data_IF_140898628875
#
_entry.id   IF_140898628875
#
_cell.length_a   1.000
_cell.length_b   1.000
_cell.length_c   1.000
_cell.angle_alpha   90.00
_cell.angle_beta   90.00
_cell.angle_gamma   90.00
#
_symmetry.space_group_name_H-M   'P 1'
#
loop_
_entity.id
_entity.type
_entity.pdbx_description
1 polymer ?
#
# COMPACT_ATOMS: atom_id res chain seq x y z
N UNK A 1 34.08 -12.26 25.75
CA UNK A 1 34.14 -10.91 24.66
C UNK A 1 35.37 -11.17 24.23
N UNK A 2 35.09 -11.72 22.74
CA UNK A 2 36.15 -11.61 21.66
C UNK A 2 36.80 -10.15 21.20
N UNK A 3 37.88 -9.92 20.53
CA UNK A 3 38.35 -8.95 20.12
C UNK A 3 38.89 -8.87 18.58
N UNK A 4 38.25 -8.01 17.77
CA UNK A 4 38.36 -7.82 16.69
C UNK A 4 38.83 -6.51 16.18
N UNK A 5 39.03 -6.28 15.07
CA UNK A 5 39.44 -5.29 14.54
C UNK A 5 39.51 -4.63 12.91
N UNK A 6 39.31 -3.40 12.73
CA UNK A 6 39.51 -3.15 11.54
C UNK A 6 40.20 -2.10 11.10
N UNK A 7 40.29 -1.17 10.15
CA UNK A 7 41.49 -0.03 10.01
C UNK A 7 41.64 0.85 11.02
N UNK A 8 40.46 1.12 11.84
CA UNK A 8 40.39 1.80 12.85
C UNK A 8 40.72 1.58 14.26
N UNK A 9 41.27 0.50 14.50
CA UNK A 9 41.73 -0.21 15.42
C UNK A 9 40.49 -1.82 16.15
N UNK A 10 40.75 -1.86 17.54
CA UNK A 10 40.30 -3.05 18.39
C UNK A 10 39.08 -2.55 18.66
N UNK A 11 38.62 -3.31 18.91
CA UNK A 11 36.86 -3.22 19.43
C UNK A 11 36.52 -4.51 20.32
N UNK A 12 36.05 -4.92 21.50
CA UNK A 12 35.27 -6.16 22.09
C UNK A 12 33.88 -6.06 21.99
N UNK A 13 33.53 -7.12 21.03
CA UNK A 13 32.76 -7.70 20.77
C UNK A 13 32.10 -8.91 21.76
N UNK A 14 30.52 -9.17 22.20
CA UNK A 14 30.32 -10.23 22.91
C UNK A 14 30.84 -11.54 22.41
N UNK A 15 30.67 -12.32 23.06
CA UNK A 15 31.09 -13.91 22.48
C UNK A 15 30.34 -14.61 21.77
N UNK A 16 28.74 -14.21 21.94
CA UNK A 16 27.55 -14.93 21.45
C UNK A 16 27.38 -14.46 20.42
N UNK A 17 27.68 -12.78 20.06
CA UNK A 17 27.09 -12.32 18.55
C UNK A 17 27.70 -13.21 17.28
N UNK A 18 26.74 -12.78 16.61
CA UNK A 18 27.41 -13.08 14.72
C UNK A 18 28.00 -11.77 14.46
N UNK A 19 27.11 -10.77 14.83
CA UNK A 19 28.15 -9.40 14.16
C UNK A 19 29.32 -9.01 14.89
N UNK A 20 30.19 -8.33 13.79
CA UNK A 20 31.58 -7.77 14.13
C UNK A 20 31.83 -6.55 14.49
N UNK A 21 33.32 -6.15 14.36
CA UNK A 21 33.39 -4.71 14.85
C UNK A 21 32.98 -3.59 14.24
N UNK A 22 32.38 -3.68 13.12
CA UNK A 22 31.87 -2.37 12.25
C UNK A 22 30.43 -2.35 12.63
N UNK A 23 29.68 -3.50 13.00
CA UNK A 23 28.37 -3.20 13.39
C UNK A 23 28.82 -2.72 14.51
N UNK A 24 29.25 -2.96 15.32
CA UNK A 24 29.48 -2.29 17.00
C UNK A 24 29.76 -0.72 16.77
N UNK A 25 30.77 -0.50 15.90
CA UNK A 25 30.64 0.88 15.46
C UNK A 25 30.17 1.73 14.92
N UNK A 26 28.83 0.85 14.29
CA UNK A 26 27.71 1.46 13.94
C UNK A 26 26.32 1.58 14.71
N UNK A 27 26.62 0.68 15.72
CA UNK A 27 25.20 1.15 17.04
C UNK A 27 25.94 2.17 18.02
N UNK A 28 27.43 2.26 18.06
CA UNK A 28 27.86 3.59 18.92
C UNK A 28 27.85 4.96 17.93
N UNK A 29 27.31 4.72 16.79
CA UNK A 29 27.29 6.27 16.08
C UNK A 29 25.75 6.55 15.30
N UNK A 30 24.91 5.36 15.44
CA UNK A 30 23.57 5.82 15.06
C UNK A 30 22.48 5.24 16.11
N UNK A 31 22.18 6.11 16.68
CA UNK A 31 21.23 6.27 17.80
C UNK A 31 19.76 6.87 17.57
N UNK A 32 19.68 6.74 16.40
CA UNK A 32 18.57 7.82 15.37
C UNK A 32 17.19 7.01 16.00
N UNK A 33 16.41 6.22 15.62
CA UNK A 33 15.08 6.24 15.89
C UNK A 33 14.89 5.14 17.06
N UNK A 34 15.93 4.28 17.65
CA UNK A 34 15.49 3.30 18.87
C UNK A 34 14.95 2.29 17.70
N UNK A 35 14.44 2.36 16.31
CA UNK A 35 14.97 0.60 16.05
C UNK A 35 16.03 0.00 15.28
N UNK A 36 15.54 -1.32 14.99
CA UNK A 36 16.24 -2.42 14.38
C UNK A 36 16.35 -2.26 13.14
N UNK A 37 16.67 -3.62 12.38
CA UNK A 37 16.22 -3.90 10.71
C UNK A 37 14.89 -3.94 10.80
N UNK A 38 14.57 -3.65 9.62
CA UNK A 38 12.86 -4.85 9.29
C UNK A 38 13.34 -6.31 8.86
N UNK A 39 12.84 -7.01 9.54
CA UNK A 39 12.70 -8.73 9.25
C UNK A 39 12.73 -8.72 7.67
N UNK A 40 11.71 -8.22 7.13
CA UNK A 40 11.70 -8.20 5.84
C UNK A 40 13.15 -8.08 5.03
N UNK A 41 13.52 -7.23 5.36
CA UNK A 41 14.74 -6.25 4.76
C UNK A 41 15.93 -7.30 5.27
N UNK A 42 15.92 -7.80 6.13
CA UNK A 42 16.99 -8.51 6.66
C UNK A 42 16.84 -9.87 5.57
N UNK A 43 15.92 -10.25 5.86
CA UNK A 43 15.80 -11.73 4.70
C UNK A 43 15.84 -11.38 3.21
N UNK A 44 15.74 -10.01 3.16
CA UNK A 44 16.50 -9.65 1.27
C UNK A 44 17.57 -9.72 1.26
N UNK A 45 18.58 -9.08 2.29
CA UNK A 45 20.16 -8.95 2.23
C UNK A 45 20.43 -10.70 2.36
N UNK A 46 19.39 -11.47 3.27
CA UNK A 46 20.65 -12.86 3.13
C UNK A 46 19.87 -13.23 1.88
N UNK A 47 18.73 -12.89 1.05
CA UNK A 47 18.80 -13.69 -0.51
C UNK A 47 19.95 -12.90 -0.83
N UNK A 48 20.18 -12.14 -1.36
CA UNK A 48 21.38 -11.53 -2.36
C UNK A 48 22.54 -11.88 -2.06
N UNK A 49 22.84 -11.94 -0.65
CA UNK A 49 24.38 -12.54 -0.48
C UNK A 49 24.05 -14.21 -0.94
N UNK A 50 22.94 -14.98 -0.77
CA UNK A 50 22.88 -16.31 -0.80
C UNK A 50 23.08 -16.38 -1.92
N UNK A 51 22.63 -15.63 -3.01
CA UNK A 51 22.22 -15.46 -4.92
C UNK A 51 23.93 -14.60 -5.30
N UNK A 52 24.92 -13.72 -4.91
CA UNK A 52 26.20 -13.95 -4.40
C UNK A 52 27.33 -14.62 -4.43
N UNK A 53 27.09 -15.39 -3.30
CA UNK A 53 27.85 -16.74 -2.96
C UNK A 53 27.42 -17.74 -3.74
N UNK A 54 26.42 -18.15 -4.44
CA UNK A 54 26.29 -18.92 -5.28
C UNK A 54 26.90 -18.88 -6.86
N UNK A 55 26.88 -17.80 -7.10
CA UNK A 55 27.18 -16.72 -8.27
C UNK A 55 28.62 -16.79 -8.45
N UNK A 56 29.62 -16.77 -7.26
CA UNK A 56 30.90 -16.61 -7.17
C UNK A 56 31.46 -18.30 -7.01
N UNK A 57 30.82 -19.20 -6.64
CA UNK A 57 31.35 -20.99 -6.56
C UNK A 57 30.95 -21.25 -7.93
N UNK A 58 29.92 -20.48 -8.44
CA UNK A 58 29.70 -21.60 -10.22
C UNK A 58 30.61 -20.94 -11.04
N UNK A 59 31.44 -19.64 -10.79
CA UNK A 59 32.36 -19.38 -11.75
C UNK A 59 33.92 -19.68 -11.20
N UNK A 60 34.14 -20.35 -10.03
CA UNK A 60 35.11 -20.47 -9.56
C UNK A 60 36.28 -19.55 -8.50
N UNK A 61 35.54 -18.44 -8.35
CA UNK A 61 36.14 -17.57 -7.30
C UNK A 61 35.77 -17.83 -5.70
N UNK A 62 34.98 -18.72 -5.62
CA UNK A 62 34.65 -18.50 -4.06
C UNK A 62 34.57 -20.15 -3.89
N UNK A 63 35.97 -20.74 -2.60
CA UNK A 63 35.77 -21.66 -2.53
C UNK A 63 34.66 -22.77 -2.51
N UNK A 64 34.54 -23.98 -2.86
CA UNK A 64 32.97 -24.84 -2.44
C UNK A 64 32.79 -25.09 -1.16
N UNK A 65 33.70 -25.24 -0.21
CA UNK A 65 33.55 -25.51 1.52
C UNK A 65 33.18 -24.10 1.97
N UNK A 66 33.73 -23.40 1.62
CA UNK A 66 33.29 -21.77 2.08
C UNK A 66 32.05 -21.32 1.79
N UNK A 67 31.99 -21.51 1.06
CA UNK A 67 31.01 -21.01 -0.12
C UNK A 67 29.44 -21.88 0.20
N UNK A 68 29.54 -23.43 0.85
CA UNK A 68 28.02 -24.11 1.10
C UNK A 68 27.86 -23.70 2.85
N UNK A 69 29.15 -23.33 3.55
CA UNK A 69 28.60 -22.59 4.74
C UNK A 69 28.20 -21.59 4.69
N UNK A 70 28.69 -20.31 4.07
CA UNK A 70 27.84 -19.09 3.55
C UNK A 70 26.62 -19.58 3.45
N UNK A 71 26.16 -20.11 2.71
CA UNK A 71 25.05 -20.20 1.99
C UNK A 71 24.11 -21.19 2.91
N UNK A 72 24.55 -21.36 3.88
CA UNK A 72 23.52 -22.07 5.17
C UNK A 72 23.48 -21.28 5.62
N UNK A 73 24.32 -20.28 6.19
CA UNK A 73 24.22 -18.75 7.17
C UNK A 73 23.16 -18.49 6.71
N UNK A 74 23.55 -17.70 5.06
CA UNK A 74 22.54 -16.99 4.14
C UNK A 74 20.83 -17.71 4.71
N UNK A 75 20.63 -19.17 4.49
CA UNK A 75 19.63 -19.61 4.69
C UNK A 75 18.76 -19.76 6.52
N UNK A 76 19.77 -19.39 7.07
CA UNK A 76 19.46 -19.24 8.79
C UNK A 76 18.96 -17.95 9.01
N UNK A 77 19.51 -16.85 8.35
CA UNK A 77 19.49 -15.40 8.05
C UNK A 77 17.82 -15.51 7.29
N UNK A 78 17.58 -15.93 5.69
CA UNK A 78 16.61 -16.36 5.02
C UNK A 78 15.23 -16.60 6.44
N UNK A 79 15.38 -17.77 7.36
CA UNK A 79 14.21 -18.23 8.01
C UNK A 79 13.67 -17.21 8.90
N UNK A 80 14.67 -16.32 9.59
CA UNK A 80 14.36 -15.13 10.74
C UNK A 80 15.64 -15.62 11.66
N UNK A 81 16.24 -17.03 12.08
CA UNK A 81 17.00 -17.64 13.06
C UNK A 81 17.59 -16.37 13.30
N UNK A 82 18.11 -15.62 12.90
CA UNK A 82 19.70 -14.44 13.43
C UNK A 82 19.14 -12.87 13.46
N UNK A 83 17.52 -12.72 13.08
CA UNK A 83 17.04 -11.56 13.47
C UNK A 83 17.69 -10.73 13.95
N UNK A 84 17.61 -11.06 15.45
CA UNK A 84 18.39 -10.79 16.62
C UNK A 84 20.25 -9.91 16.38
N UNK A 85 20.73 -10.47 15.68
CA UNK A 85 21.61 -9.63 15.09
C UNK A 85 22.38 -8.86 14.33
N UNK A 86 21.12 -8.48 14.09
CA UNK A 86 21.30 -7.29 13.30
C UNK A 86 20.65 -5.58 13.57
N UNK A 87 20.90 -5.23 14.63
CA UNK A 87 20.88 -4.59 15.90
C UNK A 87 21.23 -2.83 14.97
N UNK A 88 21.35 -2.53 14.19
CA UNK A 88 22.01 -0.98 13.42
C UNK A 88 20.37 -0.47 13.21
N UNK A 89 20.50 0.69 13.55
CA UNK A 89 19.44 1.94 13.60
C UNK A 89 18.95 2.08 11.92
N UNK A 90 17.43 2.03 11.69
CA UNK A 90 17.49 1.89 9.90
C UNK A 90 17.82 3.55 9.40
N UNK A 91 17.84 4.28 10.23
CA UNK A 91 18.31 5.58 10.02
C UNK A 91 19.89 5.51 9.87
N UNK A 92 20.87 5.46 8.80
CA UNK A 92 22.48 5.56 9.28
C UNK A 92 22.89 6.74 7.91
N UNK A 93 23.66 6.82 8.02
CA UNK A 93 25.29 7.56 7.02
C UNK A 93 25.99 6.23 6.27
N UNK A 94 26.03 6.42 5.25
CA UNK A 94 27.49 5.80 4.56
C UNK A 94 26.07 4.86 3.57
N UNK A 95 25.36 5.16 3.33
CA UNK A 95 24.20 4.55 2.14
C UNK A 95 24.06 3.09 2.29
N UNK A 96 23.71 2.77 3.73
CA UNK A 96 23.55 1.39 3.97
C UNK A 96 24.79 0.47 3.80
N UNK A 97 25.89 1.11 4.32
CA UNK A 97 27.20 0.36 4.61
C UNK A 97 27.09 -0.26 5.77
N UNK A 98 26.49 -0.01 6.80
CA UNK A 98 26.38 -0.32 8.10
C UNK A 98 25.74 -1.50 8.06
N UNK A 99 24.28 -2.03 7.10
CA UNK A 99 23.61 -2.91 6.93
C UNK A 99 24.22 -4.30 5.96
N UNK A 100 25.00 -3.94 4.86
CA UNK A 100 25.90 -4.76 4.27
C UNK A 100 27.08 -5.33 4.94
N UNK A 101 27.53 -4.54 5.66
CA UNK A 101 28.70 -5.31 6.96
C UNK A 101 28.21 -6.22 7.75
N UNK A 102 27.42 -5.55 8.51
CA UNK A 102 26.50 -6.57 9.48
C UNK A 102 26.22 -7.37 8.79
N UNK A 103 25.76 -7.53 7.81
CA UNK A 103 25.34 -9.00 7.21
C UNK A 103 26.38 -9.85 6.85
N UNK A 104 27.37 -9.15 6.74
CA UNK A 104 28.48 -9.85 6.37
C UNK A 104 29.22 -10.75 7.43
N UNK A 105 29.30 -9.79 8.16
CA UNK A 105 29.69 -10.46 9.88
C UNK A 105 28.89 -11.65 10.07
N UNK A 106 27.67 -11.46 10.21
CA UNK A 106 26.86 -12.42 11.10
C UNK A 106 27.02 -13.41 9.53
N UNK A 107 27.07 -13.63 8.75
CA UNK A 107 26.94 -14.65 6.93
C UNK A 107 28.44 -15.33 7.97
N UNK A 108 29.45 -14.27 7.69
CA UNK A 108 30.81 -15.14 8.42
C UNK A 108 31.09 -16.03 9.46
N UNK A 109 30.52 -15.38 10.50
CA UNK A 109 30.74 -15.94 12.14
C UNK A 109 29.71 -17.26 12.18
N UNK A 110 28.80 -17.31 11.59
CA UNK A 110 27.64 -18.08 11.61
C UNK A 110 28.64 -19.50 10.24
N UNK A 111 28.97 -19.02 9.38
CA UNK A 111 29.73 -20.17 8.64
C UNK A 111 30.74 -20.74 9.25
N UNK A 112 31.66 -19.94 10.26
CA UNK A 112 32.57 -20.13 10.93
C UNK A 112 32.44 -21.11 11.57
N UNK A 113 31.33 -21.08 12.25
CA UNK A 113 30.71 -22.06 13.31
C UNK A 113 30.33 -23.45 12.73
N UNK A 114 29.58 -23.15 11.25
CA UNK A 114 29.05 -24.83 10.37
C UNK A 114 30.29 -25.24 10.47
N UNK A 115 31.34 -25.12 10.16
CA UNK A 115 33.16 -25.88 9.82
C UNK A 115 33.62 -25.73 11.17
N UNK A 116 33.03 -25.69 12.56
CA UNK A 116 33.41 -25.92 13.52
C UNK A 116 34.57 -25.05 14.18
N UNK A 117 34.89 -23.76 13.25
CA UNK A 117 35.92 -23.07 13.92
C UNK A 117 35.18 -21.68 15.01
N UNK A 118 36.27 -21.18 15.77
CA UNK A 118 35.86 -20.20 16.02
C UNK A 118 35.52 -18.61 15.84
N UNK A 119 34.10 -17.70 16.18
CA UNK A 119 33.88 -16.32 15.49
C UNK A 119 35.07 -15.26 15.78
N UNK A 120 35.05 -14.67 14.57
CA UNK A 120 36.39 -13.85 14.70
C UNK A 120 37.32 -14.24 13.91
N UNK A 121 37.40 -15.81 13.26
CA UNK A 121 38.76 -16.24 12.70
C UNK A 121 38.37 -15.78 11.14
N UNK A 122 38.88 -14.31 10.91
CA UNK A 122 38.76 -13.73 9.97
C UNK A 122 39.99 -13.75 8.44
N UNK A 123 40.65 -14.65 9.18
CA UNK A 123 41.87 -15.31 8.36
C UNK A 123 41.47 -16.38 7.55
N UNK A 124 40.27 -16.90 7.99
CA UNK A 124 39.91 -17.79 7.15
C UNK A 124 38.38 -17.86 6.31
N UNK A 125 37.97 -17.47 7.36
CA UNK A 125 36.69 -16.55 6.18
C UNK A 125 36.30 -15.36 6.71
N UNK A 126 36.35 -14.53 6.01
CA UNK A 126 36.32 -13.03 5.93
C UNK A 126 35.15 -12.19 5.25
N UNK A 127 34.50 -11.33 6.14
CA UNK A 127 33.53 -10.56 5.33
C UNK A 127 33.61 -9.61 4.50
N UNK A 128 34.75 -8.98 3.92
CA UNK A 128 35.64 -8.36 3.20
C UNK A 128 35.76 -9.36 1.90
N UNK A 129 36.46 -10.44 2.16
CA UNK A 129 37.47 -11.05 0.75
C UNK A 129 36.38 -12.38 0.40
N UNK A 130 35.65 -12.80 1.12
CA UNK A 130 34.43 -14.12 0.99
C UNK A 130 32.88 -13.33 0.82
N UNK A 131 32.78 -12.80 2.15
CA UNK A 131 30.99 -12.41 2.43
C UNK A 131 30.43 -11.14 0.74
N UNK A 132 31.50 -10.56 1.34
CA UNK A 132 31.68 -9.31 0.23
C UNK A 132 32.60 -9.56 -1.11
N UNK A 133 32.85 -10.87 -1.48
CA UNK A 133 33.38 -10.98 -2.78
C UNK A 133 32.21 -10.05 -3.88
N UNK A 134 33.26 -9.65 -5.28
CA UNK A 134 32.51 -9.25 -6.42
C UNK A 134 31.34 -8.24 -6.00
N UNK A 135 31.55 -7.69 -4.80
CA UNK A 135 30.43 -6.44 -4.22
C UNK A 135 30.53 -5.07 -3.97
N UNK A 136 30.10 -4.30 -3.93
CA UNK A 136 29.81 -3.09 -2.84
C UNK A 136 28.47 -2.72 -1.94
N UNK A 137 28.28 -2.29 -0.99
CA UNK A 137 27.42 -1.59 -0.53
C UNK A 137 26.42 -1.10 -1.36
N UNK A 138 26.85 -0.19 -2.35
CA UNK A 138 26.62 -0.01 -3.81
C UNK A 138 25.86 -0.30 -4.36
N UNK A 139 25.87 -1.93 -4.93
CA UNK A 139 24.81 -3.12 -5.22
C UNK A 139 24.23 -3.68 -4.51
N UNK A 140 24.46 -4.16 -3.44
CA UNK A 140 23.70 -4.96 -2.62
C UNK A 140 22.46 -4.48 -1.81
N UNK A 141 22.87 -3.10 -1.66
CA UNK A 141 21.66 -2.26 -0.90
C UNK A 141 20.38 -1.78 -1.67
N UNK A 142 21.23 -1.63 -2.67
CA UNK A 142 19.80 -0.85 -3.44
C UNK A 142 18.64 -2.19 -4.09
N UNK A 143 19.87 -3.19 -4.65
CA UNK A 143 19.00 -4.80 -4.82
C UNK A 143 18.73 -5.29 -3.24
N UNK A 144 19.04 -5.33 -2.30
CA UNK A 144 18.21 -5.77 -1.34
C UNK A 144 16.79 -4.82 -0.86
N UNK A 145 17.13 -3.64 -1.42
CA UNK A 145 16.07 -2.88 -0.97
C UNK A 145 14.85 -3.23 -1.75
N UNK A 146 15.00 -3.36 -3.11
CA UNK A 146 13.87 -3.71 -4.49
C UNK A 146 12.98 -5.44 -3.82
N UNK A 147 14.32 -6.44 -3.74
CA UNK A 147 13.81 -7.70 -2.86
C UNK A 147 12.44 -7.63 -2.22
N UNK A 148 12.69 -6.70 -0.61
CA UNK A 148 12.07 -6.52 0.18
C UNK A 148 10.93 -5.51 -0.10
N UNK A 149 10.74 -4.84 -1.18
CA UNK A 149 9.40 -3.86 -1.45
C UNK A 149 8.99 -4.76 -2.33
N UNK A 150 9.37 -5.52 -3.09
CA UNK A 150 8.48 -6.73 -3.65
C UNK A 150 7.95 -7.33 -2.53
N UNK A 151 8.60 -8.28 -1.98
CA UNK A 151 7.92 -9.06 -1.06
C UNK A 151 6.62 -8.44 0.06
N UNK A 152 6.83 -7.13 0.03
CA UNK A 152 5.97 -6.03 1.05
C UNK A 152 4.97 -5.77 -0.40
N UNK A 153 5.13 -5.49 -0.82
CA UNK A 153 4.40 -5.01 -2.09
C UNK A 153 3.14 -6.43 -2.73
N UNK A 154 3.51 -7.31 -2.63
CA UNK A 154 2.91 -8.58 -2.76
C UNK A 154 1.80 -8.68 -1.43
N UNK A 155 1.97 -8.56 -0.47
CA UNK A 155 1.46 -8.43 0.66
C UNK A 155 0.13 -7.78 0.63
N UNK A 156 0.41 -6.16 0.49
CA UNK A 156 -0.44 -4.99 0.27
C UNK A 156 -1.33 -5.24 -1.23
N UNK A 157 -1.04 -5.77 -2.19
CA UNK A 157 -1.69 -5.88 -3.45
C UNK A 157 -2.80 -6.55 -2.78
N UNK A 158 -2.47 -8.23 -2.64
CA UNK A 158 -3.71 -9.50 -1.88
C UNK A 158 -4.65 -8.68 -1.11
N UNK A 159 -4.18 -7.47 0.01
CA UNK A 159 -5.08 -7.10 1.22
C UNK A 159 -5.67 -6.03 0.48
N UNK A 160 -5.81 -5.13 -0.88
CA UNK A 160 -6.62 -4.02 -1.40
C UNK A 160 -7.53 -5.00 -2.44
N UNK A 161 -6.82 -6.26 -2.91
CA UNK A 161 -7.61 -7.15 -3.77
C UNK A 161 -8.78 -7.70 -2.81
N UNK A 162 -8.37 -8.44 -1.73
CA UNK A 162 -9.24 -9.22 -0.45
C UNK A 162 -10.31 -8.08 -0.18
N UNK A 163 -9.80 -6.50 0.25
CA UNK A 163 -10.81 -5.41 0.49
C UNK A 163 -11.74 -4.84 -0.90
N UNK A 164 -11.87 -4.53 -2.18
CA UNK A 164 -12.17 -5.04 -3.13
C UNK A 164 -13.19 -6.04 -3.15
N UNK A 165 -12.78 -7.22 -3.24
CA UNK A 165 -13.89 -8.15 -3.12
C UNK A 165 -14.93 -8.44 -1.97
N UNK A 166 -14.45 -7.74 -0.52
CA UNK A 166 -15.38 -7.34 0.55
C UNK A 166 -16.63 -5.96 -0.18
N UNK A 167 -15.70 -5.28 -0.76
CA UNK A 167 -16.48 -4.09 -1.18
C UNK A 167 -17.63 -4.33 -2.21
N UNK A 168 -17.59 -5.35 -3.36
CA UNK A 168 -18.19 -6.05 -4.39
C UNK A 168 -19.41 -6.82 -3.45
N UNK A 169 -19.14 -7.80 -2.49
CA UNK A 169 -20.19 -8.63 -1.83
C UNK A 169 -20.69 -7.67 -1.23
N UNK A 170 -20.31 -6.36 0.03
CA UNK A 170 -21.28 -5.60 0.18
C UNK A 170 -21.99 -4.85 -0.97
N UNK A 171 -21.62 -4.09 -2.21
CA UNK A 171 -22.23 -3.92 -3.16
C UNK A 171 -23.39 -4.52 -3.71
N UNK A 172 -23.36 -6.30 -3.94
CA UNK A 172 -24.44 -7.24 -4.35
C UNK A 172 -25.40 -7.46 -3.02
N UNK A 173 -24.93 -7.00 -2.10
CA UNK A 173 -25.92 -6.91 -0.73
C UNK A 173 -26.60 -5.66 -0.89
N UNK A 174 -26.39 -4.80 -1.07
CA UNK A 174 -26.98 -3.77 -1.03
C UNK A 174 -27.65 -2.78 -2.68
N UNK A 175 -27.71 -4.02 -3.13
CA UNK A 175 -27.84 -3.65 -4.81
C UNK A 175 -29.72 -2.78 -4.83
N UNK A 176 -30.42 -3.33 -4.13
CA UNK A 176 -31.54 -2.88 -4.12
C UNK A 176 -31.61 -1.65 -3.04
N UNK A 177 -30.69 -1.00 -2.41
CA UNK A 177 -31.19 -0.35 -1.28
C UNK A 177 -31.00 1.14 -2.02
N UNK A 178 -31.88 1.74 -2.58
CA UNK A 178 -32.03 3.36 -3.04
C UNK A 178 -32.13 4.24 -1.61
N UNK A 179 -31.11 5.21 -2.32
CA UNK A 179 -30.90 5.96 -1.55
C UNK A 179 -30.78 7.68 -2.29
N UNK A 180 -30.72 8.85 -1.71
CA UNK A 180 -30.49 9.93 -2.49
C UNK A 180 -28.90 10.02 -2.60
N UNK A 181 -28.50 10.07 -3.59
CA UNK A 181 -26.99 10.92 -3.95
C UNK A 181 -27.42 11.99 -3.82
N UNK A 182 -25.68 12.04 -3.53
CA UNK A 182 -25.20 14.23 -2.94
C UNK A 182 -23.95 13.99 -3.83
N UNK A 183 -23.54 15.36 -4.43
CA UNK A 183 -22.37 16.08 -4.89
C UNK A 183 -22.76 17.58 -4.02
N UNK A 184 -21.42 17.69 -3.71
CA UNK A 184 -21.19 19.46 -3.00
C UNK A 184 -21.61 18.77 -1.44
N UNK A 185 -22.12 17.74 -1.47
CA UNK A 185 -23.51 17.44 -0.13
C UNK A 185 -24.29 18.07 0.02
N UNK A 186 -25.14 18.37 -1.14
CA UNK A 186 -25.97 18.54 -1.76
C UNK A 186 -27.26 17.24 -2.47
N UNK A 187 -28.24 17.36 -2.13
CA UNK A 187 -28.80 16.34 -2.55
C UNK A 187 -28.53 16.50 -3.67
N UNK A 188 -28.89 15.07 -5.17
CA UNK A 188 -28.52 14.67 -6.17
C UNK A 188 -29.93 14.39 -6.95
N UNK A 189 -29.43 13.20 -7.72
CA UNK A 189 -30.26 12.13 -8.11
C UNK A 189 -30.13 10.78 -7.52
N UNK A 190 -30.98 9.79 -7.36
CA UNK A 190 -31.02 8.64 -6.66
C UNK A 190 -30.13 7.76 -7.20
N UNK A 191 -29.40 7.09 -6.04
CA UNK A 191 -28.47 5.65 -6.56
C UNK A 191 -28.93 4.36 -5.76
N UNK A 192 -28.09 3.72 -6.12
CA UNK A 192 -28.02 2.33 -4.50
C UNK A 192 -26.99 2.36 -4.04
N UNK A 193 -27.18 2.38 -2.74
CA UNK A 193 -25.87 2.04 -1.88
C UNK A 193 -25.04 0.98 -2.34
N UNK A 194 -25.50 0.10 -3.45
CA UNK A 194 -24.68 -1.32 -3.64
C UNK A 194 -23.70 -0.39 -4.76
N UNK A 195 -23.99 0.48 -5.68
CA UNK A 195 -23.10 1.65 -6.56
C UNK A 195 -22.66 2.11 -6.15
N UNK A 196 -22.30 2.63 -4.93
CA UNK A 196 -21.50 3.17 -3.98
C UNK A 196 -20.40 2.32 -3.73
N UNK A 197 -20.86 0.92 -3.51
CA UNK A 197 -19.75 0.11 -2.39
C UNK A 197 -19.31 -0.45 -3.95
N UNK A 198 -19.53 -0.98 -5.11
CA UNK A 198 -19.10 -1.37 -6.58
C UNK A 198 -17.80 -0.38 -6.74
N UNK A 199 -18.30 0.83 -7.14
CA UNK A 199 -17.39 2.30 -6.84
C UNK A 199 -15.91 2.21 -5.96
N UNK A 200 -16.43 1.92 -4.82
CA UNK A 200 -15.09 1.86 -3.76
C UNK A 200 -14.32 0.50 -4.16
N UNK A 201 -15.17 -0.72 -4.40
CA UNK A 201 -14.29 -1.84 -5.03
C UNK A 201 -13.33 -1.44 -6.28
N UNK A 202 -14.11 -1.09 -7.06
CA UNK A 202 -13.17 -0.52 -8.48
C UNK A 202 -11.88 0.33 -8.14
N UNK A 203 -12.33 1.18 -7.18
CA UNK A 203 -11.20 2.06 -6.67
C UNK A 203 -9.62 1.32 -5.99
N UNK A 204 -10.23 0.25 -5.34
CA UNK A 204 -9.15 -0.36 -5.01
C UNK A 204 -8.35 -1.46 -5.56
N UNK A 205 -9.11 -2.16 -6.78
CA UNK A 205 -8.81 -2.71 -7.93
C UNK A 205 -7.36 -2.45 -8.69
N UNK A 206 -8.06 -0.69 -8.85
CA UNK A 206 -7.55 0.05 -9.94
C UNK A 206 -6.16 0.55 -9.05
N UNK A 207 -5.88 0.80 -7.67
CA UNK A 207 -4.54 1.25 -7.03
C UNK A 207 -3.72 0.11 -6.61
N UNK A 208 -4.52 -1.60 -6.62
CA UNK A 208 -3.64 -2.80 -6.61
C UNK A 208 -2.80 -3.11 -7.91
N UNK A 209 -3.84 -2.39 -9.05
CA UNK A 209 -2.84 -2.48 -10.26
C UNK A 209 -1.63 -1.42 -10.38
N UNK A 210 -1.98 -0.36 -10.12
CA UNK A 210 -0.83 0.36 -10.21
C UNK A 210 0.07 0.42 -9.51
N UNK A 211 -0.27 -0.43 -7.95
CA UNK A 211 1.15 -0.46 -7.27
C UNK A 211 2.42 -1.76 -7.87
N UNK A 212 1.19 -2.91 -8.95
CA UNK A 212 1.92 -3.70 -9.53
C UNK A 212 2.75 -3.49 -10.31
N UNK A 213 2.36 -2.36 -11.31
CA UNK A 213 3.12 -1.82 -12.45
C UNK A 213 4.76 -1.19 -11.99
N UNK A 214 3.75 -0.24 -10.20
CA UNK A 214 5.46 0.33 -10.39
C UNK A 214 6.44 -0.60 -9.74
N UNK A 215 6.12 -1.70 -9.30
CA UNK A 215 6.72 -2.97 -8.99
C UNK A 215 8.02 -3.60 -9.79
N UNK A 216 7.41 -3.45 -11.03
CA UNK A 216 8.05 -3.47 -12.83
C UNK A 216 8.97 -3.27 -12.82
N UNK A 217 9.25 -1.70 -12.69
CA UNK A 217 11.04 -1.71 -12.73
C UNK A 217 11.61 -1.83 -11.23
N UNK A 218 11.35 -2.82 -9.72
CA UNK A 218 12.17 -2.88 -9.16
C UNK A 218 12.55 -4.52 -9.28
N UNK A 219 12.40 -4.69 -10.61
CA UNK A 219 13.10 -6.23 -10.91
C UNK A 219 14.31 -5.61 -11.84
N UNK A 220 14.68 -4.86 -12.39
CA UNK A 220 15.54 -4.51 -12.72
C UNK A 220 17.11 -3.66 -11.45
N UNK A 221 17.93 -4.63 -11.72
CA UNK A 221 19.28 -4.28 -10.58
C UNK A 221 20.40 -4.22 -11.32
N UNK A 222 21.25 -3.89 -10.17
CA UNK A 222 22.66 -3.35 -10.47
C UNK A 222 23.40 -4.22 -9.48
N UNK A 223 23.60 -5.38 -9.26
CA UNK A 223 24.39 -6.49 -8.67
C UNK A 223 25.77 -6.64 -9.65
N UNK A 224 26.90 -6.15 -8.97
CA UNK A 224 27.91 -6.41 -10.29
C UNK A 224 28.54 -4.97 -10.47
N UNK A 225 27.96 -3.81 -10.35
CA UNK A 225 28.24 -2.53 -10.64
C UNK A 225 29.22 -2.01 -9.68
N UNK A 226 29.42 -2.70 -8.41
CA UNK A 226 29.97 -2.36 -7.49
C UNK A 226 30.30 -1.04 -7.20
N UNK A 227 31.52 0.01 -7.14
CA UNK A 227 31.55 1.48 -6.38
C UNK A 227 30.56 2.35 -7.37
N UNK A 228 30.82 2.29 -8.52
CA UNK A 228 30.31 3.80 -9.18
C UNK A 228 29.76 2.96 -10.64
N UNK A 229 29.05 1.53 -10.68
CA UNK A 229 28.60 1.46 -12.19
C UNK A 229 29.23 0.91 -12.92
N UNK A 230 30.68 0.75 -13.01
CA UNK A 230 31.86 0.05 -13.57
C UNK A 230 31.97 -1.22 -13.55
N UNK A 231 31.95 -1.84 -12.25
CA UNK A 231 31.86 -3.45 -12.42
C UNK A 231 33.15 -3.54 -12.08
N UNK A 232 33.99 -2.33 -11.54
CA UNK A 232 35.45 -2.68 -11.43
C UNK A 232 35.47 -3.71 -10.15
N UNK A 233 36.28 -5.27 -10.11
CA UNK A 233 36.45 -6.37 -9.05
C UNK A 233 35.43 -7.02 -9.28
N UNK A 234 34.15 -7.13 -10.20
CA UNK A 234 33.50 -7.79 -10.43
C UNK A 234 33.68 -8.96 -11.58
N UNK A 235 33.83 -10.24 -11.96
CA UNK A 235 34.15 -10.77 -13.37
C UNK A 235 32.81 -10.59 -14.09
N UNK A 236 33.23 -9.97 -15.64
CA UNK A 236 31.76 -10.31 -16.16
C UNK A 236 30.74 -11.40 -16.08
N UNK A 237 31.14 -12.51 -15.86
CA UNK A 237 30.71 -13.74 -15.74
C UNK A 237 29.76 -13.89 -14.22
N UNK A 238 30.50 -13.02 -13.47
CA UNK A 238 29.24 -12.64 -12.14
C UNK A 238 28.49 -12.09 -12.49
N UNK A 239 28.30 -11.14 -13.05
CA UNK A 239 27.01 -9.97 -13.09
C UNK A 239 25.99 -11.34 -13.56
N UNK A 240 26.05 -11.72 -14.86
CA UNK A 240 25.08 -12.93 -15.30
C UNK A 240 25.02 -13.40 -14.70
N UNK A 241 25.95 -14.10 -13.63
CA UNK A 241 25.62 -15.49 -12.77
C UNK A 241 24.57 -14.72 -11.90
N UNK A 242 24.91 -13.88 -10.83
CA UNK A 242 24.29 -12.97 -9.58
C UNK A 242 22.80 -12.86 -10.02
N UNK A 243 22.96 -12.47 -11.12
CA UNK A 243 21.21 -12.07 -11.58
C UNK A 243 20.27 -13.50 -11.53
N UNK A 244 20.59 -14.79 -12.16
CA UNK A 244 20.58 -15.87 -12.46
C UNK A 244 20.23 -16.49 -11.19
N UNK A 245 21.08 -16.39 -10.21
CA UNK A 245 21.09 -17.09 -8.96
C UNK A 245 20.13 -15.89 -7.94
N UNK A 246 19.90 -15.05 -7.90
CA UNK A 246 18.88 -14.01 -7.03
C UNK A 246 17.41 -14.14 -7.75
N UNK A 247 16.91 -14.27 -9.44
CA UNK A 247 15.98 -14.88 -9.41
C UNK A 247 15.39 -16.06 -9.11
N UNK A 248 16.37 -17.37 -9.17
CA UNK A 248 16.41 -18.45 -8.42
C UNK A 248 15.93 -18.41 -6.72
N UNK A 249 16.37 -17.89 -5.96
CA UNK A 249 16.62 -17.45 -4.69
C UNK A 249 15.16 -16.97 -4.27
N UNK A 250 15.15 -15.65 -5.18
CA UNK A 250 13.52 -15.20 -4.30
C UNK A 250 12.70 -15.54 -5.53
N UNK A 251 12.35 -16.51 -6.12
CA UNK A 251 11.54 -16.82 -7.31
C UNK A 251 10.73 -15.24 -8.49
N UNK A 252 11.57 -14.67 -8.03
CA UNK A 252 11.33 -13.26 -9.05
C UNK A 252 12.03 -12.89 -10.70
N UNK A 253 11.48 -12.59 -11.59
CA UNK A 253 12.95 -12.33 -12.36
C UNK A 253 13.41 -11.00 -12.37
N UNK A 254 14.15 -11.27 -11.89
CA UNK A 254 15.50 -9.68 -12.14
C UNK A 254 15.91 -9.96 -13.64
N UNK A 255 16.32 -9.15 -13.80
CA UNK A 255 17.17 -8.47 -15.06
C UNK A 255 18.53 -7.66 -14.65
N UNK A 256 19.48 -7.55 -15.32
CA UNK A 256 20.74 -6.43 -15.07
C UNK A 256 20.74 -5.34 -15.74
N UNK A 257 20.40 -4.35 -15.25
CA UNK A 257 20.22 -2.65 -15.49
C UNK A 257 21.00 -2.87 -16.99
N UNK A 258 20.83 -2.03 -18.21
CA UNK A 258 21.47 -2.17 -18.88
C UNK A 258 22.70 -0.63 -19.31
N UNK A 259 22.38 0.25 -18.04
CA UNK A 259 23.88 1.30 -17.41
C UNK A 259 23.68 0.99 -16.09
N UNK A 260 24.46 0.18 -15.56
CA UNK A 260 24.74 0.03 -14.14
C UNK A 260 25.05 0.89 -13.59
N UNK A 261 25.71 2.33 -14.09
CA UNK A 261 26.18 3.69 -13.84
C UNK A 261 25.25 4.27 -13.39
N UNK A 262 24.04 4.71 -14.26
CA UNK A 262 22.86 5.43 -13.87
C UNK A 262 21.78 4.40 -12.72
N UNK A 263 21.77 3.13 -12.82
CA UNK A 263 21.65 2.34 -11.55
C UNK A 263 22.05 2.20 -10.59
N UNK A 264 22.84 2.58 -10.40
CA UNK A 264 23.64 2.87 -8.99
C UNK A 264 23.28 4.23 -8.39
N UNK A 265 23.65 5.07 -9.40
CA UNK A 265 23.63 6.93 -9.13
C UNK A 265 22.14 7.48 -9.12
N UNK A 266 21.18 6.32 -9.59
CA UNK A 266 19.46 7.16 -9.83
C UNK A 266 18.41 6.22 -9.03
N UNK A 267 17.86 6.91 -8.03
CA UNK A 267 16.80 5.85 -7.07
C UNK A 267 15.33 6.52 -7.61
N UNK A 268 15.27 6.96 -8.57
CA UNK A 268 13.91 7.41 -9.17
C UNK A 268 13.29 6.76 -9.16
N UNK A 269 13.26 5.21 -9.08
CA UNK A 269 12.50 3.66 -9.77
C UNK A 269 11.57 3.99 -7.75
N UNK A 270 12.07 4.46 -6.97
CA UNK A 270 12.11 4.19 -5.64
C UNK A 270 10.60 5.24 -5.48
N UNK A 271 10.56 6.42 -5.85
CA UNK A 271 9.33 7.54 -6.10
C UNK A 271 8.36 6.94 -6.93
N UNK A 272 8.18 6.07 -7.93
CA UNK A 272 7.52 5.52 -8.43
C UNK A 272 6.27 4.87 -7.41
N UNK A 273 7.01 3.97 -7.02
CA UNK A 273 6.43 2.63 -5.77
C UNK A 273 5.78 3.86 -4.87
N UNK A 274 6.97 4.78 -4.59
CA UNK A 274 6.41 5.55 -3.32
C UNK A 274 5.13 6.62 -3.35
N UNK A 275 4.66 7.04 -4.70
CA UNK A 275 4.05 7.62 -5.45
C UNK A 275 2.61 6.92 -5.62
N UNK A 276 3.03 5.39 -5.60
CA UNK A 276 1.60 5.04 -6.09
C UNK A 276 1.21 4.95 -4.85
N UNK A 277 1.81 4.43 -3.86
CA UNK A 277 1.20 3.85 -2.56
C UNK A 277 0.49 5.31 -1.53
N UNK A 278 1.52 6.73 -1.52
CA UNK A 278 0.50 7.89 -1.82
C UNK A 278 -0.47 7.98 -2.15
N UNK A 279 -1.19 7.29 -3.61
CA UNK A 279 -2.25 7.40 -4.35
C UNK A 279 -2.95 6.68 -3.55
N UNK A 280 -2.81 5.29 -3.10
CA UNK A 280 -3.55 4.36 -2.83
C UNK A 280 -3.92 4.77 -1.17
N UNK A 281 -3.20 5.51 -0.65
CA UNK A 281 -3.57 5.96 0.74
C UNK A 281 -4.57 7.33 0.59
N UNK A 282 -4.30 8.38 -0.86
CA UNK A 282 -5.58 8.88 -1.07
C UNK A 282 -6.71 8.67 -1.31
N UNK A 283 -6.85 7.38 -1.91
CA UNK A 283 -8.17 6.60 -2.36
C UNK A 283 -8.73 6.25 -1.10
N UNK A 284 -7.69 5.74 -0.08
CA UNK A 284 -8.41 5.15 1.44
C UNK A 284 -8.78 5.98 1.90
N UNK A 285 -8.42 7.40 2.31
CA UNK A 285 -9.25 8.61 3.22
C UNK A 285 -10.02 8.90 2.22
N UNK A 286 -10.46 8.75 1.06
CA UNK A 286 -11.60 9.18 0.39
C UNK A 286 -12.99 8.29 0.82
N UNK A 287 -12.57 7.08 0.75
CA UNK A 287 -13.42 6.13 1.25
C UNK A 287 -13.54 6.18 2.88
N UNK A 288 -13.15 6.07 3.52
CA UNK A 288 -12.75 6.23 4.82
C UNK A 288 -13.71 7.23 5.25
N UNK A 289 -13.32 8.55 4.54
CA UNK A 289 -13.97 9.59 4.83
C UNK A 289 -15.92 9.24 4.41
N UNK A 290 -16.61 9.06 3.42
CA UNK A 290 -17.44 8.51 3.03
C UNK A 290 -17.98 7.24 3.74
N UNK A 291 -17.69 6.20 4.58
CA UNK A 291 -18.29 5.41 5.28
C UNK A 291 -18.12 6.44 7.24
N UNK A 292 -17.20 7.52 6.88
CA UNK A 292 -17.83 7.95 8.46
C UNK A 292 -19.11 9.37 8.04
N UNK A 293 -18.67 9.71 7.37
CA UNK A 293 -20.68 10.55 6.63
C UNK A 293 -21.76 9.87 6.55
N UNK A 294 -21.83 8.33 6.01
CA UNK A 294 -22.84 7.67 6.10
C UNK A 294 -23.03 6.91 7.05
N UNK A 295 -22.47 7.13 7.55
CA UNK A 295 -22.29 6.08 9.35
C UNK A 295 -22.91 7.49 10.77
N UNK A 296 -22.94 8.58 10.36
CA UNK A 296 -22.92 9.64 11.36
C UNK A 296 -24.39 9.59 11.95
N UNK A 297 -24.30 9.88 13.04
CA UNK A 297 -25.49 10.40 14.09
C UNK A 297 -25.27 9.50 15.04
N UNK A 298 -26.17 8.34 15.55
CA UNK A 298 -27.85 7.82 14.49
C UNK A 298 -28.78 8.80 14.32
N UNK A 299 -29.02 10.10 15.38
CA UNK A 299 -30.54 10.66 15.12
C UNK A 299 -30.03 12.04 14.19
N UNK A 300 -28.86 13.00 14.74
CA UNK A 300 -28.24 13.80 13.89
C UNK A 300 -27.65 13.98 12.95
N UNK A 301 -27.55 12.65 12.03
CA UNK A 301 -26.88 12.65 10.92
C UNK A 301 -27.32 11.98 9.92
N UNK A 302 -26.67 10.91 8.45
CA UNK A 302 -27.21 10.40 7.87
C UNK A 302 -27.78 9.40 8.03
N UNK A 303 -27.05 8.40 8.97
CA UNK A 303 -27.25 7.10 9.04
C UNK A 303 -27.77 6.09 8.23
N UNK A 304 -26.84 6.35 7.34
CA UNK A 304 -27.38 5.59 5.94
C UNK A 304 -26.85 4.17 5.97
N UNK A 305 -25.79 4.24 6.94
CA UNK A 305 -25.26 2.74 7.04
C UNK A 305 -25.00 2.38 8.45
N UNK A 306 -24.56 1.40 8.88
CA UNK A 306 -24.39 1.07 10.25
C UNK A 306 -22.74 0.21 10.08
N UNK A 307 -21.84 1.20 10.93
CA UNK A 307 -20.45 0.90 11.07
C UNK A 307 -20.67 -0.60 12.83
N UNK A 308 -20.11 -1.39 12.32
CA UNK A 308 -19.67 -2.97 13.77
C UNK A 308 -19.22 -1.96 14.83
N UNK A 309 -19.83 -2.05 16.05
CA UNK A 309 -19.13 -1.40 17.72
C UNK A 309 -17.88 -1.89 17.92
N UNK A 310 -16.87 -1.41 17.87
CA UNK A 310 -15.51 -1.83 17.99
C UNK A 310 -14.78 -1.56 19.58
N UNK A 311 -15.48 -0.18 20.10
CA UNK A 311 -15.42 0.33 21.49
C UNK A 311 -15.83 1.09 21.84
N UNK A 312 -16.11 1.62 23.51
CA UNK A 312 -16.96 2.40 24.05
C UNK A 312 -16.28 3.96 23.11
N UNK A 313 -17.29 4.47 22.48
CA UNK A 313 -16.61 5.85 22.26
C UNK A 313 -16.71 7.29 22.80
N UNK A 314 -16.77 7.22 24.21
CA UNK A 314 -17.08 8.37 25.04
C UNK A 314 -16.60 7.42 26.38
N UNK A 315 -15.80 8.54 27.26
CA UNK A 315 -15.88 8.31 29.29
C UNK A 315 -16.52 9.19 29.63
N UNK A 316 -17.49 9.81 29.21
CA UNK A 316 -18.80 11.11 29.26
C UNK A 316 -19.64 10.52 28.83
N UNK A 317 -20.14 9.71 27.49
CA UNK A 317 -21.65 9.74 26.85
C UNK A 317 -21.79 8.27 27.03
N UNK A 318 -22.56 7.89 27.58
CA UNK A 318 -22.67 6.58 27.92
C UNK A 318 -23.31 5.77 26.61
N UNK A 319 -23.17 5.24 25.76
CA UNK A 319 -24.24 4.40 24.72
C UNK A 319 -23.15 4.62 23.14
N UNK A 320 -22.44 6.11 23.48
CA UNK A 320 -21.71 6.29 22.41
C UNK A 320 -20.74 5.80 21.76
N UNK A 321 -20.70 5.95 20.31
CA UNK A 321 -19.84 4.48 19.47
C UNK A 321 -19.22 5.42 18.61
N UNK A 322 -18.05 5.45 18.21
CA UNK A 322 -17.20 6.64 17.14
C UNK A 322 -16.92 5.51 16.27
N UNK A 323 -16.70 5.98 14.81
CA UNK A 323 -16.24 4.97 13.28
C UNK A 323 -14.67 5.26 13.91
N UNK A 324 -13.82 4.55 14.86
CA UNK A 324 -12.46 4.24 15.23
C UNK A 324 -11.92 3.51 13.94
N UNK A 325 -12.36 2.73 13.79
CA UNK A 325 -11.85 2.37 12.03
C UNK A 325 -11.33 2.99 11.07
N UNK A 326 -12.15 3.62 10.07
CA UNK A 326 -12.08 4.74 9.15
C UNK A 326 -11.12 5.79 9.65
N UNK A 327 -11.18 6.12 11.17
CA UNK A 327 -10.31 7.00 11.35
C UNK A 327 -8.80 6.89 11.72
N UNK A 328 -8.53 4.97 12.15
CA UNK A 328 -6.75 4.66 11.95
C UNK A 328 -6.59 4.64 10.40
N UNK A 329 -7.32 4.65 10.21
CA UNK A 329 -7.40 4.64 8.49
C UNK A 329 -6.55 5.82 7.95
N UNK A 330 -7.17 6.70 8.06
CA UNK A 330 -7.05 7.97 7.49
C UNK A 330 -5.56 8.94 8.63
N UNK A 331 -5.44 8.15 9.59
CA UNK A 331 -4.21 8.28 10.39
C UNK A 331 -3.10 7.77 9.79
N UNK A 332 -3.36 6.27 9.26
CA UNK A 332 -2.57 5.54 8.92
C UNK A 332 -1.76 6.26 7.66
N UNK A 333 -2.78 6.78 6.78
CA UNK A 333 -2.65 7.43 5.40
C UNK A 333 -1.87 8.20 5.16
N UNK A 334 -2.20 9.11 6.17
CA UNK A 334 -1.49 11.09 6.58
C UNK A 334 -0.32 10.66 6.66
N UNK A 335 0.43 9.38 7.43
CA UNK A 335 1.84 9.20 7.31
C UNK A 335 2.51 8.64 6.68
N UNK A 336 1.78 7.68 5.51
CA UNK A 336 2.13 7.05 3.93
C UNK A 336 2.56 8.26 3.04
N UNK A 337 1.53 9.57 3.33
CA UNK A 337 1.71 10.67 2.31
C UNK A 337 2.51 11.33 3.18
N UNK A 338 2.96 11.59 4.27
CA UNK A 338 4.25 12.30 4.62
C UNK A 338 5.91 11.17 4.09
N UNK A 339 5.59 9.92 4.48
CA UNK A 339 6.89 9.38 4.36
C UNK A 339 7.28 9.30 2.59
N UNK A 340 6.12 9.75 1.68
CA UNK A 340 6.51 9.62 0.54
C UNK A 340 7.01 11.05 0.48
N UNK A 341 6.98 12.04 0.89
CA UNK A 341 7.65 13.18 0.80
C UNK A 341 9.19 13.02 1.55
N UNK A 342 9.34 12.01 2.28
CA UNK A 342 10.66 11.59 2.51
C UNK A 342 11.58 11.05 1.66
N UNK A 343 10.74 10.32 1.17
CA UNK A 343 11.83 9.14 0.18
C UNK A 343 11.92 10.24 -1.41
N UNK A 344 10.65 11.49 -1.33
CA UNK A 344 11.05 12.43 -2.47
C UNK A 344 12.73 13.32 -2.34
N UNK A 345 12.53 13.35 -1.24
CA UNK A 345 13.75 14.06 -0.27
C UNK A 345 15.35 13.39 -0.46
N UNK A 346 14.81 12.23 -0.28
CA UNK A 346 15.77 10.87 -0.50
C UNK A 346 16.61 11.03 -1.99
N UNK A 347 15.32 11.05 -3.11
CA UNK A 347 15.78 10.68 -4.03
C UNK A 347 16.69 12.13 -4.42
N UNK A 348 16.10 13.18 -4.72
CA UNK A 348 16.34 14.21 -4.89
C UNK A 348 18.05 14.88 -4.56
N UNK A 349 18.54 14.26 -3.60
CA UNK A 349 19.84 14.45 -3.08
C UNK A 349 20.84 13.81 -3.05
N UNK A 350 20.72 12.51 -4.47
CA UNK A 350 21.90 12.12 -5.29
C UNK A 350 22.54 12.64 -5.62
N UNK A 351 24.20 12.66 -5.60
CA UNK A 351 25.41 13.51 -5.98
C UNK A 351 26.50 12.29 -6.86
N UNK A 352 26.31 12.98 -8.28
CA UNK A 352 27.56 12.38 -8.75
C UNK A 352 27.47 10.54 -9.05
N UNK A 353 28.31 9.83 -8.61
CA UNK A 353 28.19 8.18 -9.06
C UNK A 353 26.87 7.46 -7.92
N UNK A 354 26.47 8.05 -7.13
CA UNK A 354 25.82 7.11 -6.00
C UNK A 354 24.68 7.96 -5.03
N UNK A 355 23.26 7.64 -4.62
CA UNK A 355 22.87 8.16 -3.87
C UNK A 355 22.97 7.93 -2.84
N UNK A 356 23.22 8.51 -1.54
CA UNK A 356 24.11 8.23 -0.22
C UNK A 356 22.79 7.79 0.49
N UNK A 357 21.36 8.44 0.39
CA UNK A 357 20.11 8.65 1.03
C UNK A 357 19.38 7.54 0.58
N UNK A 358 19.62 6.17 0.68
CA UNK A 358 19.17 5.10 0.42
C UNK A 358 18.36 4.44 1.57
N UNK A 359 19.18 4.73 2.71
CA UNK A 359 18.71 3.68 4.12
C UNK A 359 17.20 4.58 4.64
N UNK A 360 17.03 6.10 4.34
CA UNK A 360 16.10 6.87 4.96
C UNK A 360 14.71 6.62 3.73
N UNK A 361 15.08 6.18 2.32
CA UNK A 361 13.71 5.99 1.33
C UNK A 361 13.44 4.61 1.99
N UNK A 362 14.58 3.30 2.55
CA UNK A 362 13.97 2.25 2.60
C UNK A 362 13.18 2.57 4.09
N UNK A 363 13.47 2.69 4.69
CA UNK A 363 12.79 3.06 5.89
C UNK A 363 11.27 3.29 5.72
N UNK A 364 11.01 4.31 4.71
CA UNK A 364 9.68 5.27 4.65
C UNK A 364 9.03 4.25 3.83
N UNK A 365 9.71 3.62 2.38
CA UNK A 365 9.13 2.47 1.92
C UNK A 365 8.72 1.47 2.33
N UNK A 366 9.15 0.75 3.44
CA UNK A 366 8.93 -0.43 3.93
C UNK A 366 7.74 -0.24 5.19
N UNK A 367 7.68 1.05 5.57
CA UNK A 367 6.83 1.58 6.61
C UNK A 367 5.62 1.68 5.99
N UNK A 368 5.63 2.38 4.67
CA UNK A 368 4.34 2.88 4.05
C UNK A 368 3.76 1.69 3.46
N UNK A 369 4.33 0.78 3.01
CA UNK A 369 3.67 -1.15 2.50
C UNK A 369 3.47 -1.31 3.94
N UNK A 370 4.03 -1.65 4.80
CA UNK A 370 3.48 -2.15 6.35
C UNK A 370 2.18 -1.41 6.72
N UNK A 371 2.15 -0.19 6.72
CA UNK A 371 1.28 0.28 7.23
C UNK A 371 -0.08 0.32 6.35
N UNK A 372 -0.04 0.82 5.57
CA UNK A 372 -1.25 -0.15 4.37
C UNK A 372 -1.93 -1.22 4.51
N UNK A 373 -0.79 -2.17 4.35
CA UNK A 373 -1.51 -3.66 4.54
C UNK A 373 -1.74 -3.49 6.15
N UNK A 374 -1.69 -3.17 6.88
CA UNK A 374 -2.21 -3.35 8.22
C UNK A 374 -3.44 -2.36 8.06
N UNK A 375 -3.75 -1.54 7.70
CA UNK A 375 -4.73 -0.36 7.35
C UNK A 375 -5.75 -1.28 6.90
N UNK A 376 -5.44 -1.25 5.44
CA UNK A 376 -6.45 -2.06 4.79
C UNK A 376 -6.91 -3.06 4.84
N UNK A 377 -6.25 -4.56 5.99
CA UNK A 377 -6.75 -5.51 6.71
C UNK A 377 -7.53 -5.45 7.51
N UNK A 378 -7.34 -4.12 8.21
CA UNK A 378 -8.74 -3.62 9.95
C UNK A 378 -9.49 -2.49 8.83
N UNK A 379 -9.25 -2.54 7.80
CA UNK A 379 -10.60 -1.45 7.40
C UNK A 379 -11.58 -2.50 6.62
N UNK A 380 -10.68 -3.81 6.31
CA UNK A 380 -12.05 -4.85 5.59
C UNK A 380 -12.43 -5.68 6.91
N UNK A 381 -12.02 -6.41 7.77
CA UNK A 381 -12.07 -6.71 8.70
C UNK A 381 -12.64 -6.69 9.94
N UNK A 382 -12.74 -5.04 9.97
CA UNK A 382 -13.26 -4.80 11.28
C UNK A 382 -13.83 -3.82 11.14
N UNK A 383 -14.33 -3.45 10.18
CA UNK A 383 -15.30 -2.22 9.42
C UNK A 383 -16.04 -2.98 8.49
N UNK A 384 -15.59 -3.27 6.94
CA UNK A 384 -16.31 -3.59 5.98
C UNK A 384 -17.19 -4.58 5.77
N UNK A 385 -16.51 -5.64 6.48
CA UNK A 385 -17.34 -7.19 6.38
C UNK A 385 -18.38 -7.25 7.40
N UNK A 386 -18.01 -6.21 8.22
CA UNK A 386 -19.51 -6.08 8.67
C UNK A 386 -20.66 -4.85 8.54
N UNK A 387 -20.52 -3.94 7.91
CA UNK A 387 -21.47 -2.82 7.60
C UNK A 387 -22.60 -3.60 7.56
N UNK A 388 -24.03 -2.60 7.55
CA UNK A 388 -25.36 -2.96 8.01
C UNK A 388 -26.07 -1.54 7.25
N UNK A 389 -26.60 -1.44 5.83
CA UNK A 389 -27.40 -0.95 5.13
C UNK A 389 -28.92 -1.09 5.88
N UNK A 390 -28.88 0.89 6.49
CA UNK A 390 -29.89 1.30 7.09
C UNK A 390 -31.15 1.58 6.17
N UNK A 391 -32.17 0.58 6.08
CA UNK A 391 -32.76 0.80 4.30
C UNK A 391 -33.85 1.71 4.72
N UNK A 392 -34.38 1.86 5.99
CA UNK A 392 -35.29 2.93 6.26
C UNK A 392 -35.22 4.22 6.26
N UNK A 393 -33.84 4.21 6.48
CA UNK A 393 -33.31 6.35 6.57
C UNK A 393 -32.90 6.13 5.12
N UNK A 394 -32.52 5.17 4.51
CA UNK A 394 -32.28 5.64 3.28
C UNK A 394 -33.51 5.66 2.06
N UNK A 395 -34.63 5.37 2.17
CA UNK A 395 -35.65 5.30 1.89
C UNK A 395 -36.13 6.83 2.15
N UNK A 396 -36.36 6.94 3.72
CA UNK A 396 -36.41 8.33 4.36
C UNK A 396 -36.43 9.34 3.88
N UNK A 397 -34.89 9.61 3.54
CA UNK A 397 -33.53 10.36 2.64
C UNK A 397 -34.36 11.01 1.40
N UNK A 398 -34.42 10.13 0.39
CA UNK A 398 -34.50 9.90 -0.71
C UNK A 398 -36.25 10.52 -0.63
N UNK A 399 -37.06 10.29 0.07
CA UNK A 399 -39.01 10.46 0.00
C UNK A 399 -38.53 12.22 0.69
N UNK A 400 -37.98 12.59 1.15
CA UNK A 400 -37.53 13.77 1.33
C UNK A 400 -36.87 14.80 0.58
N UNK A 401 -36.15 14.28 -0.16
CA UNK A 401 -35.57 14.97 -1.22
C UNK A 401 -36.31 14.96 -3.04
N UNK A 402 -36.24 16.36 -2.67
CA UNK A 402 -36.79 16.92 -4.55
C UNK A 402 -36.06 16.72 -5.30
N UNK A 403 -34.58 15.40 -5.56
CA UNK A 403 -34.06 15.52 -5.87
C UNK A 403 -34.01 14.14 -7.72
N UNK A 404 -35.34 13.79 -6.92
CA UNK A 404 -36.50 12.54 -8.22
C UNK A 404 -36.88 13.05 -9.08
N UNK A 405 -36.92 15.03 -8.66
CA UNK A 405 -37.83 15.56 -10.28
C UNK A 405 -36.96 15.30 -11.07
N UNK A 406 -35.58 14.91 -11.05
CA UNK A 406 -34.94 15.25 -12.35
C UNK A 406 -35.16 14.03 -12.84
N UNK A 407 -35.40 12.67 -12.36
CA UNK A 407 -36.21 11.63 -13.84
C UNK A 407 -37.22 11.91 -14.24
N UNK A 408 -38.05 13.64 -14.21
CA UNK A 408 -39.48 13.73 -15.00
C UNK A 408 -39.22 14.61 -15.79
N UNK A 409 -37.91 15.45 -15.59
CA UNK A 409 -37.62 16.08 -16.86
C UNK A 409 -37.91 16.06 -18.06
N UNK A 410 -37.44 14.92 -18.78
CA UNK A 410 -37.89 14.33 -20.04
C UNK A 410 -39.07 14.50 -20.35
N UNK A 411 -40.39 14.17 -19.31
CA UNK A 411 -41.25 14.16 -19.32
C UNK A 411 -42.55 14.95 -19.73
N UNK A 412 -42.08 16.12 -17.94
CA UNK A 412 -42.54 17.36 -17.99
C UNK A 412 -42.44 18.51 -17.92
N UNK A 413 -40.94 18.46 -18.81
CA UNK A 413 -40.61 19.42 -19.13
C UNK A 413 -39.27 20.08 -17.62
N UNK A 414 -38.57 21.44 -17.97
CA UNK A 414 -37.47 21.50 -16.89
C UNK A 414 -38.22 22.99 -16.09
N UNK A 415 -38.92 23.76 -16.46
CA UNK A 415 -39.61 25.17 -16.14
C UNK A 415 -40.95 24.06 -14.96
N UNK A 416 -41.84 23.27 -15.37
CA UNK A 416 -42.44 22.87 -14.34
C UNK A 416 -42.14 22.01 -13.68
N UNK A 417 -41.17 21.04 -13.89
CA UNK A 417 -40.15 20.32 -12.53
C UNK A 417 -39.20 21.39 -11.61
N UNK A 418 -38.97 23.10 -11.96
CA UNK A 418 -38.96 23.94 -11.21
C UNK A 418 -39.91 24.40 -10.62
N UNK A 419 -41.01 24.92 -10.98
CA UNK A 419 -42.46 25.16 -10.05
C UNK A 419 -42.40 24.17 -8.94
N UNK A 420 -42.38 23.13 -9.20
CA UNK A 420 -42.84 21.94 -8.44
C UNK A 420 -42.12 21.54 -7.16
N UNK A 421 -40.42 21.60 -7.68
CA UNK A 421 -39.46 21.75 -6.64
C UNK A 421 -39.01 23.46 -6.20
N UNK A 422 -39.35 24.21 -6.32
CA UNK A 422 -39.53 25.63 -5.05
C UNK A 422 -40.87 25.39 -4.35
N UNK A 423 -42.38 24.70 -5.17
CA UNK A 423 -43.47 24.62 -3.60
C UNK A 423 -43.04 23.63 -3.00
N UNK A 424 -42.28 22.51 -3.38
CA UNK A 424 -42.23 21.23 -2.46
C UNK A 424 -41.25 21.78 -1.03
N UNK A 425 -40.15 22.55 -1.56
CA UNK A 425 -39.26 23.00 -0.68
C UNK A 425 -39.66 23.98 0.43
N UNK A 426 -40.49 25.01 -0.28
CA UNK A 426 -41.54 25.84 0.45
C UNK A 426 -42.38 25.57 1.15
N UNK A 427 -43.25 24.63 1.50
CA UNK A 427 -44.25 23.80 1.69
C UNK A 427 -44.08 22.80 2.44
N UNK A 428 -42.66 22.40 2.26
CA UNK A 428 -41.86 20.76 2.80
C UNK A 428 -42.86 19.80 2.54
N UNK A 429 -43.52 19.50 1.38
CA UNK A 429 -44.59 18.31 0.62
C UNK A 429 -43.68 17.71 -0.09
N UNK A 430 -44.09 16.63 -0.10
CA UNK A 430 -43.23 15.39 -1.00
C UNK A 430 -43.97 15.80 -2.59
N UNK A 431 -43.09 15.45 -3.09
CA UNK A 431 -43.11 15.95 -4.73
C UNK A 431 -43.84 15.10 -5.33
N UNK A 432 -44.12 13.81 -5.22
CA UNK A 432 -44.89 13.37 -5.45
C UNK A 432 -46.67 13.45 -5.19
N UNK A 433 -46.54 13.53 -4.12
CA UNK A 433 -48.33 13.90 -3.73
C UNK A 433 -48.69 15.48 -4.84
N UNK A 434 -47.70 16.36 -4.84
CA UNK A 434 -47.84 17.78 -5.28
C UNK A 434 -48.20 17.42 -7.16
N UNK A 435 -47.61 16.00 -7.32
CA UNK A 435 -47.65 15.70 -8.90
C UNK A 435 -48.92 15.71 -9.44
N UNK A 436 -49.13 13.96 -8.68
CA UNK A 436 -50.79 13.93 -7.98
C UNK A 436 -52.12 14.88 -8.07
N UNK A 437 -51.93 15.52 -6.68
CA UNK A 437 -53.02 16.50 -6.74
C UNK A 437 -53.36 17.67 -7.86
N UNK A 438 -51.85 18.02 -8.85
CA UNK A 438 -52.42 19.12 -9.42
C UNK A 438 -52.40 18.45 -10.95
N UNK A 439 -52.87 17.27 -10.72
CA UNK A 439 -52.91 16.14 -12.30
C UNK A 439 -52.12 16.34 -13.41
N UNK A 440 -50.54 16.49 -12.94
CA UNK A 440 -49.42 16.73 -13.93
C UNK A 440 -49.09 15.28 -14.49
N UNK A 441 -49.27 13.94 -13.32
CA UNK A 441 -48.81 12.86 -13.70
C UNK A 441 -49.66 11.57 -13.04
N UNK A 442 -49.71 10.75 -13.68
CA UNK A 442 -50.89 9.78 -12.60
C UNK A 442 -50.04 9.00 -11.54
N UNK A 443 -50.55 8.55 -10.91
CA UNK A 443 -49.78 7.53 -9.71
C UNK A 443 -48.82 6.25 -10.93
N UNK A 444 -49.65 5.49 -10.97
CA UNK A 444 -49.44 4.81 -12.23
C UNK A 444 -48.33 5.08 -13.11
N UNK A 445 -48.20 6.01 -13.78
CA UNK A 445 -46.67 6.68 -14.61
C UNK A 445 -45.72 6.93 -13.85
N UNK A 446 -46.29 7.55 -12.42
CA UNK A 446 -45.00 7.88 -11.42
C UNK A 446 -44.01 6.38 -11.20
N UNK A 447 -45.10 5.79 -10.69
CA UNK A 447 -44.52 4.03 -10.05
C UNK A 447 -43.61 3.63 -11.08
N UNK A 448 -43.88 3.96 -12.39
CA UNK A 448 -43.17 2.90 -13.42
C UNK A 448 -41.46 4.22 -13.75
N UNK A 449 -41.90 5.91 -13.99
CA UNK A 449 -40.56 6.38 -13.95
C UNK A 449 -39.79 6.33 -12.83
N UNK A 450 -40.20 6.09 -11.46
CA UNK A 450 -39.42 6.34 -10.24
C UNK A 450 -39.27 4.92 -9.78
N UNK A 451 -39.17 4.06 -10.61
CA UNK A 451 -39.16 2.65 -10.15
C UNK A 451 -37.45 2.90 -9.89
N UNK A 452 -36.93 1.81 -8.60
CA UNK A 452 -35.62 2.24 -8.55
C UNK A 452 -34.71 1.56 -9.82
N UNK A 453 -35.20 0.40 -10.46
CA UNK A 453 -34.19 0.03 -11.64
C UNK A 453 -34.33 1.23 -12.97
N UNK A 454 -35.19 2.18 -13.10
CA UNK A 454 -35.37 2.76 -13.98
C UNK A 454 -34.34 4.30 -13.61
N UNK A 455 -34.54 4.69 -12.36
CA UNK A 455 -33.50 5.74 -11.80
C UNK A 455 -32.23 5.79 -11.98
N UNK A 456 -31.34 4.41 -11.60
CA UNK A 456 -30.38 3.86 -11.37
C UNK A 456 -29.50 3.21 -12.66
N UNK A 457 -29.81 3.23 -13.72
CA UNK A 457 -29.40 2.88 -15.19
C UNK A 457 -29.50 4.12 -15.68
N UNK A 458 -28.61 3.57 -17.02
CA UNK A 458 -28.78 4.90 -17.86
C UNK A 458 -29.92 4.78 -18.88
N UNK A 459 -30.15 6.24 -19.36
CA UNK A 459 -31.26 6.31 -19.81
C UNK A 459 -32.35 7.15 -19.92
N UNK A 460 -33.21 7.04 -20.30
CA UNK A 460 -34.74 7.94 -19.65
C UNK A 460 -35.59 6.93 -19.21
N UNK A 461 -36.18 7.06 -17.82
CA UNK A 461 -36.57 6.69 -16.94
C UNK A 461 -38.20 6.63 -17.38
N UNK A 462 -38.73 5.60 -17.57
CA UNK A 462 -40.37 5.25 -18.00
C UNK A 462 -40.06 5.84 -19.87
N UNK A 463 -39.28 5.73 -20.24
CA UNK A 463 -38.83 6.07 -22.07
C UNK A 463 -39.92 5.51 -22.53
N UNK A 464 -41.10 4.48 -22.27
CA UNK A 464 -42.07 3.97 -22.74
C UNK A 464 -42.94 5.23 -22.45
N UNK A 465 -43.45 5.79 -21.68
CA UNK A 465 -44.50 6.41 -21.28
C UNK A 465 -44.11 7.92 -21.98
N UNK A 466 -43.07 8.65 -22.49
CA UNK A 466 -43.07 10.04 -22.70
C UNK A 466 -43.96 10.15 -23.91
N UNK A 467 -44.13 9.42 -24.96
CA UNK A 467 -45.34 10.12 -26.24
C UNK A 467 -46.44 10.41 -25.59
N UNK A 468 -47.22 9.04 -24.78
CA UNK A 468 -48.23 9.08 -23.91
C UNK A 468 -48.61 10.26 -23.16
N UNK A 469 -47.67 10.87 -22.20
CA UNK A 469 -47.41 12.20 -21.37
C UNK A 469 -47.42 13.09 -21.91
N UNK A 470 -46.88 13.41 -23.34
CA UNK A 470 -46.41 14.44 -23.66
C UNK A 470 -48.21 14.75 -24.52
N UNK A 471 -48.75 13.67 -24.97
CA UNK A 471 -50.09 14.06 -25.62
C UNK A 471 -50.90 14.39 -24.54
N UNK A 472 -51.27 13.97 -23.81
CA UNK A 472 -51.81 14.26 -22.67
C UNK A 472 -51.60 15.50 -22.01
N UNK A 473 -50.32 16.41 -22.20
CA UNK A 473 -49.97 17.68 -21.80
C UNK A 473 -50.99 18.35 -22.79
N UNK A 474 -50.07 18.24 -23.97
CA UNK A 474 -51.05 18.67 -25.13
C UNK A 474 -52.58 19.08 -25.20
N UNK A 475 -53.32 18.17 -24.62
CA UNK A 475 -54.68 18.35 -24.89
C UNK A 475 -55.36 19.33 -23.46
N UNK A 476 -54.32 19.73 -22.40
CA UNK A 476 -54.62 20.27 -21.19
C UNK A 476 -54.37 21.76 -21.57
N UNK A 477 -53.45 21.96 -22.31
CA UNK A 477 -53.34 23.43 -22.97
C UNK A 477 -53.87 24.22 -24.28
#
# INVERSE_FOLDING_TARGET
MRKEHDFLGELEIPDNAYYGVQTMRAMENFQITGYTADPLFIKALGMVKKAAALANMKIGLLDEKIGNAMVQACDDIISGKLNDQFPTDPIQGGAGTSFNMNTNEVICNRALEILGRPRGDYNYISPNNHANMSQSTNDVIPTSIRVCALMRAEQLIIALENLADSFDKKGEEFKDVLKIGRTHLQDAVPITLGLEFKAFASSMRRRSNCIRRSCELLHTMNMGATAVGTGLNADPEYIKEVCEQLTLVTGESFTTADNLVDATSNTDIFTDLSSSLKTSALSLIKISNDLRLMASGPRAGFCEITLPPRQPGSSIMPGKVNPVIPEVVDQTCYQVIANDLAVAFGVENGQFQLNVMEPVMAYNIFNSLRFLTNAVNTLRTRCVDGIKANRAQCAEWLDKSVGIVTALLPHIGYETCSVLAKEALATNRNIKDLLIERKVLSKEDLDVILAPAEMTRPGIAGKELLKKIHESIEELV
#
